data_IF_855478382339
#
_entry.id   IF_855478382339
#
_cell.length_a   1.000
_cell.length_b   1.000
_cell.length_c   1.000
_cell.angle_alpha   90.00
_cell.angle_beta   90.00
_cell.angle_gamma   90.00
#
_symmetry.space_group_name_H-M   'P 1'
#
loop_
_entity.id
_entity.type
_entity.pdbx_description
1 polymer ?
#
# COMPACT_ATOMS: atom_id res chain seq x y z
N UNK A 1 12.66 -1.87 -29.75
CA UNK A 1 11.47 -1.18 -29.02
C UNK A 1 10.55 -1.03 -30.28
N UNK A 2 9.25 -1.25 -30.18
CA UNK A 2 8.18 -1.19 -30.88
C UNK A 2 7.08 0.19 -30.67
N UNK A 3 6.60 0.65 -31.20
CA UNK A 3 6.19 1.76 -31.06
C UNK A 3 4.55 1.62 -30.82
N UNK A 4 4.15 2.31 -30.02
CA UNK A 4 2.70 1.92 -29.63
C UNK A 4 1.57 2.99 -30.61
N UNK A 5 0.84 1.69 -31.13
CA UNK A 5 -0.21 2.68 -32.46
C UNK A 5 -0.75 3.55 -31.68
N UNK A 6 -1.20 4.73 -32.49
CA UNK A 6 -1.88 5.93 -32.12
C UNK A 6 -3.35 5.35 -31.70
N UNK A 7 -3.45 4.58 -32.23
CA UNK A 7 -5.16 4.09 -31.65
C UNK A 7 -5.18 3.87 -30.09
N UNK A 8 -4.22 3.36 -29.37
CA UNK A 8 -3.96 3.29 -28.00
C UNK A 8 -3.41 4.13 -27.20
N UNK A 9 -3.41 5.80 -27.39
CA UNK A 9 -2.61 7.03 -27.01
C UNK A 9 -4.18 7.44 -26.49
N UNK A 10 -5.79 7.02 -26.46
CA UNK A 10 -6.60 7.64 -25.65
C UNK A 10 -6.92 7.28 -24.45
N UNK A 11 -6.11 6.15 -24.15
CA UNK A 11 -6.48 5.62 -22.97
C UNK A 11 -5.30 6.52 -22.19
N UNK A 12 -5.77 6.60 -20.64
CA UNK A 12 -5.01 7.39 -19.87
C UNK A 12 -4.50 6.35 -19.23
N UNK A 13 -3.08 6.68 -18.40
CA UNK A 13 -2.93 6.12 -17.83
C UNK A 13 -3.45 5.19 -16.24
N UNK A 14 -3.65 3.57 -16.39
CA UNK A 14 -4.31 3.11 -15.71
C UNK A 14 -3.58 3.00 -14.47
N UNK A 15 -1.93 2.76 -14.69
CA UNK A 15 -1.23 2.66 -13.02
C UNK A 15 -0.92 3.59 -12.26
N UNK A 16 -1.56 3.27 -11.29
CA UNK A 16 -1.38 4.55 -9.96
C UNK A 16 -0.01 4.13 -9.15
N UNK A 17 0.72 4.56 -8.52
CA UNK A 17 1.48 4.27 -7.60
C UNK A 17 0.97 4.71 -6.04
N UNK A 18 1.53 3.57 -5.13
CA UNK A 18 0.68 4.49 -3.74
C UNK A 18 1.37 3.92 -3.21
N UNK A 19 1.15 3.86 -1.86
CA UNK A 19 2.53 3.68 -0.44
C UNK A 19 1.24 3.15 0.61
N UNK A 20 1.57 1.93 1.40
CA UNK A 20 0.22 1.77 2.42
C UNK A 20 1.05 2.57 3.64
N UNK A 21 -0.23 3.22 4.31
CA UNK A 21 0.12 4.39 5.00
C UNK A 21 -0.04 3.27 6.37
N UNK A 22 0.29 3.78 7.78
CA UNK A 22 0.87 3.80 8.68
C UNK A 22 1.69 2.49 9.46
N UNK A 23 2.24 2.23 8.31
CA UNK A 23 3.38 1.24 7.96
C UNK A 23 5.25 1.54 7.89
N UNK A 24 6.25 1.33 8.09
CA UNK A 24 7.48 1.92 7.73
C UNK A 24 8.23 0.47 6.99
N UNK A 25 8.56 0.50 6.04
CA UNK A 25 9.21 -0.83 5.31
C UNK A 25 10.95 -1.05 6.12
N UNK A 26 11.22 -2.60 6.26
CA UNK A 26 12.38 -2.56 6.81
C UNK A 26 13.92 -1.84 6.15
N UNK A 27 14.89 -1.61 6.78
CA UNK A 27 15.83 -1.04 6.23
C UNK A 27 16.79 -2.30 6.12
N UNK A 28 16.78 -3.53 6.33
CA UNK A 28 17.19 -4.78 6.55
C UNK A 28 16.81 -5.22 5.06
N UNK A 29 17.39 -5.78 4.33
CA UNK A 29 17.81 -6.32 2.97
C UNK A 29 16.63 -7.49 2.85
N UNK A 30 17.18 -8.27 3.96
CA UNK A 30 16.52 -9.88 3.90
C UNK A 30 14.70 -9.58 4.47
N UNK A 31 14.97 -8.73 5.55
CA UNK A 31 13.06 -8.48 6.18
C UNK A 31 12.52 -7.73 5.13
N UNK A 32 13.02 -6.72 4.62
CA UNK A 32 12.61 -6.38 3.11
C UNK A 32 11.91 -7.05 2.14
N UNK A 33 12.81 -7.85 1.83
CA UNK A 33 12.38 -9.06 0.75
C UNK A 33 11.09 -9.91 1.24
N UNK A 34 11.42 -10.73 2.24
CA UNK A 34 10.33 -11.58 3.19
C UNK A 34 8.93 -10.24 3.31
N UNK A 35 8.81 -9.29 3.68
CA UNK A 35 7.71 -8.15 3.75
C UNK A 35 7.33 -8.21 2.25
N UNK A 36 8.04 -8.16 1.35
CA UNK A 36 7.63 -8.30 0.48
C UNK A 36 6.66 -9.28 -0.93
N UNK A 37 7.70 -10.62 -0.11
CA UNK A 37 7.38 -11.60 -0.67
C UNK A 37 5.71 -11.77 -0.27
N UNK A 38 5.86 -11.64 1.02
CA UNK A 38 4.12 -11.62 1.60
C UNK A 38 3.21 -10.63 1.31
N UNK A 39 3.79 -9.60 0.82
CA UNK A 39 2.63 -8.68 0.45
C UNK A 39 2.45 -9.02 -1.42
N UNK A 40 3.29 -9.41 -1.74
CA UNK A 40 3.36 -9.70 -3.18
C UNK A 40 1.94 -10.71 -3.09
N UNK A 41 2.28 -11.64 -2.32
CA UNK A 41 1.32 -13.06 -2.18
C UNK A 41 -0.42 -12.52 -2.34
N UNK A 42 -0.15 -11.86 -1.44
CA UNK A 42 -1.33 -10.71 -0.88
C UNK A 42 -2.44 -10.08 -2.02
N UNK A 43 -1.38 -9.35 -2.70
CA UNK A 43 -1.84 -7.95 -3.52
C UNK A 43 -1.87 -8.43 -5.29
N UNK A 44 -1.08 -9.44 -5.10
CA UNK A 44 -0.27 -9.66 -7.12
C UNK A 44 -1.99 -10.20 -7.44
N UNK A 45 -2.57 -10.04 -8.32
CA UNK A 45 -3.55 -10.20 -9.50
C UNK A 45 -4.82 -10.41 -8.78
N UNK A 46 -4.93 -9.92 -7.17
CA UNK A 46 -6.06 -9.62 -6.36
C UNK A 46 -6.72 -8.22 -6.91
N UNK A 47 -8.63 -8.28 -6.78
CA UNK A 47 -8.92 -7.19 -6.63
C UNK A 47 -9.46 -6.81 -5.22
N UNK A 48 -8.85 -6.21 -5.32
CA UNK A 48 -8.85 -4.81 -3.50
C UNK A 48 -9.53 -4.24 -3.30
N UNK A 49 -9.77 -3.60 -2.20
CA UNK A 49 -10.49 -1.98 -1.87
C UNK A 49 -9.81 -1.59 -1.27
N UNK A 50 -9.17 -0.31 -2.31
CA UNK A 50 -8.32 1.27 -1.75
C UNK A 50 -8.37 1.72 -1.17
N UNK A 51 -8.03 2.44 -0.18
CA UNK A 51 -8.93 3.97 0.41
C UNK A 51 -7.67 4.62 0.84
N UNK A 52 -7.76 5.68 0.59
CA UNK A 52 -6.89 7.16 0.47
C UNK A 52 -6.70 7.60 1.98
N UNK A 53 -5.85 7.37 3.08
CA UNK A 53 -6.17 7.97 4.19
C UNK A 53 -5.28 9.58 4.11
N UNK A 54 -4.93 9.65 3.83
CA UNK A 54 -3.70 11.12 3.38
C UNK A 54 -2.44 11.05 2.59
N UNK A 55 -2.50 12.08 2.47
CA UNK A 55 -1.28 13.03 1.24
C UNK A 55 0.17 12.58 2.25
N UNK A 56 1.12 12.34 2.02
CA UNK A 56 2.42 12.48 2.88
C UNK A 56 3.32 12.75 1.86
N UNK A 57 3.79 14.12 1.53
CA UNK A 57 4.99 15.06 0.72
C UNK A 57 4.47 14.18 -0.83
N UNK A 58 3.16 14.95 -0.92
CA UNK A 58 2.28 14.61 -2.97
C UNK A 58 2.15 13.11 -3.02
N UNK A 59 2.64 12.15 -1.98
CA UNK A 59 2.30 10.58 -2.17
C UNK A 59 0.95 9.97 -1.30
N UNK A 60 0.43 9.84 -2.38
CA UNK A 60 -0.58 9.20 -1.26
C UNK A 60 -0.96 7.77 -0.82
N UNK A 61 -0.66 7.61 0.60
CA UNK A 61 -1.20 6.64 2.00
C UNK A 61 -2.30 6.11 2.01
N UNK A 62 -2.51 4.73 1.33
CA UNK A 62 -3.48 4.12 0.99
C UNK A 62 -3.27 2.94 2.12
N UNK A 63 -4.32 2.39 2.53
CA UNK A 63 -5.39 1.17 3.03
C UNK A 63 -5.30 0.52 1.98
N UNK A 64 -4.94 -0.84 2.16
CA UNK A 64 -5.52 -2.05 1.11
C UNK A 64 -6.32 -3.15 1.78
N UNK A 65 -7.52 -3.37 1.72
CA UNK A 65 -8.57 -4.10 1.92
C UNK A 65 -8.77 -5.32 1.37
N UNK A 66 -9.03 -6.19 1.97
CA UNK A 66 -9.57 -7.75 1.06
C UNK A 66 -11.24 -6.86 0.50
N UNK A 67 -11.38 -7.69 -0.63
CA UNK A 67 -12.62 -6.98 -1.71
C UNK A 67 -13.96 -7.29 -0.79
N UNK A 68 -13.91 -8.61 0.63
CA UNK A 68 -14.84 -8.16 1.17
C UNK A 68 -14.85 -6.87 2.27
N UNK A 69 -14.28 -5.98 2.49
CA UNK A 69 -13.82 -5.76 3.58
C UNK A 69 -13.10 -5.61 4.93
N UNK A 70 -13.27 -6.78 4.92
CA UNK A 70 -12.95 -7.58 6.29
C UNK A 70 -11.74 -7.55 6.39
N UNK A 71 -10.54 -7.46 6.14
CA UNK A 71 -9.24 -7.71 6.18
C UNK A 71 -8.63 -6.76 5.78
N UNK A 72 -7.38 -5.94 6.52
CA UNK A 72 -6.60 -5.19 6.02
C UNK A 72 -5.46 -5.98 5.91
N UNK A 73 -4.65 -5.59 4.71
CA UNK A 73 -3.91 -6.33 4.58
C UNK A 73 -2.23 -5.73 5.15
N UNK A 74 -1.80 -4.31 5.30
CA UNK A 74 -1.08 -3.91 5.91
C UNK A 74 -0.72 -4.00 8.19
N UNK A 75 -2.18 -3.96 8.45
CA UNK A 75 -2.15 -4.81 9.79
C UNK A 75 -1.92 -6.18 9.70
N UNK A 76 -2.04 -6.87 8.01
CA UNK A 76 -2.03 -8.51 8.66
C UNK A 76 -0.12 -8.76 8.84
N UNK A 77 0.30 -7.88 7.74
CA UNK A 77 1.95 -7.70 7.02
C UNK A 77 2.56 -7.19 8.69
N UNK A 78 1.94 -6.20 9.74
CA UNK A 78 2.89 -5.90 11.05
C UNK A 78 1.99 -7.07 12.07
N UNK A 79 1.19 -7.87 12.12
CA UNK A 79 0.69 -9.05 12.77
C UNK A 79 1.79 -10.07 12.74
N UNK A 80 2.52 -10.59 11.55
CA UNK A 80 3.41 -10.94 11.23
C UNK A 80 4.76 -10.25 11.54
N UNK A 81 4.84 -9.35 11.91
CA UNK A 81 5.73 -8.84 12.18
C UNK A 81 6.77 -8.58 11.44
N UNK A 82 6.48 -8.43 9.71
CA UNK A 82 7.38 -7.93 8.96
C UNK A 82 7.57 -6.58 8.53
N UNK A 83 6.56 -5.87 9.08
CA UNK A 83 6.53 -4.51 9.30
C UNK A 83 6.68 -4.08 10.30
N UNK A 84 6.97 -2.20 10.76
CA UNK A 84 6.81 -1.64 11.70
C UNK A 84 5.66 -1.07 11.31
N UNK A 85 5.01 -0.79 12.48
CA UNK A 85 3.76 0.59 12.50
C UNK A 85 4.39 1.66 12.91
N UNK A 86 4.25 2.38 11.65
CA UNK A 86 4.35 4.08 11.54
C UNK A 86 3.60 4.73 13.09
N UNK A 87 3.98 4.96 14.34
CA UNK A 87 3.21 5.84 15.19
C UNK A 87 3.03 6.99 14.41
N UNK A 88 2.07 7.88 13.88
CA UNK A 88 1.77 8.94 13.17
C UNK A 88 1.23 10.02 14.81
N UNK A 89 2.08 10.78 15.10
CA UNK A 89 1.25 11.80 16.20
C UNK A 89 0.55 13.12 15.33
N UNK A 90 -0.62 12.83 15.02
CA UNK A 90 -1.43 13.70 14.19
C UNK A 90 -1.94 13.91 15.45
N UNK A 91 -2.52 15.59 15.46
CA UNK A 91 -3.09 16.01 17.10
C UNK A 91 -4.71 15.76 16.71
N UNK A 92 -5.43 15.28 15.25
CA UNK A 92 -6.79 14.90 15.20
C UNK A 92 -6.73 13.45 15.67
N UNK A 93 -5.71 12.57 15.92
CA UNK A 93 -6.17 11.38 16.42
C UNK A 93 -5.65 11.05 18.24
N UNK A 94 -5.40 12.30 18.47
CA UNK A 94 -4.91 12.33 20.03
C UNK A 94 -6.34 12.12 20.96
N UNK A 95 -7.71 12.52 20.26
CA UNK A 95 -8.48 12.79 20.99
C UNK A 95 -9.19 11.01 21.27
N UNK A 96 -8.71 9.90 20.65
CA UNK A 96 -9.40 8.85 20.83
C UNK A 96 -8.78 8.17 22.19
N UNK A 97 -7.42 8.34 23.25
CA UNK A 97 -7.37 8.08 24.48
C UNK A 97 -7.66 8.90 25.28
#
# INVERSE_FOLDING_TARGET
>A
MAALPSTFHTLPIQAHEYQLAFITVPEDPEAKKDAQEAFVKDVLNQQLVLNVEYKNQGQDMVILLSADKSSDIGLGLVKDGLVIVEARREKRLQKIY
#
